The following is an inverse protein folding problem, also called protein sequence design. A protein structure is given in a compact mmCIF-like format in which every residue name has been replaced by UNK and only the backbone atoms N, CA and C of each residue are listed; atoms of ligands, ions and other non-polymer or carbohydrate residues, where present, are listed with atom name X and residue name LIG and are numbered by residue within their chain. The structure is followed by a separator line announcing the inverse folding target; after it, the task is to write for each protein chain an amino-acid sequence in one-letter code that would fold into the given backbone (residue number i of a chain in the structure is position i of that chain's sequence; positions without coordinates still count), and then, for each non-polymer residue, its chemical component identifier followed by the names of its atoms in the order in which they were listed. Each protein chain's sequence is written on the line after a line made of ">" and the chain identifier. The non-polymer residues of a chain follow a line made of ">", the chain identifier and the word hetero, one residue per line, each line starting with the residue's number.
data_IF_444050622577
#
_entry.id   IF_444050622577
#
_cell.length_a   1.000
_cell.length_b   1.000
_cell.length_c   1.000
_cell.angle_alpha   90.00
_cell.angle_beta   90.00
_cell.angle_gamma   90.00
#
_symmetry.space_group_name_H-M   'P 1'
#
loop_
_entity.id
_entity.type
_entity.pdbx_description
1 polymer ?
#
# COMPACT_ATOMS: atom_id res chain seq x y z
N UNK A 1 18.14 -6.74 -3.37
CA UNK A 1 17.57 -5.24 -3.04
C UNK A 1 18.43 -4.86 -2.32
N UNK A 2 18.77 -5.48 -1.16
CA UNK A 2 19.53 -4.49 0.03
C UNK A 2 20.91 -4.48 -0.38
N UNK A 3 21.85 -5.73 -1.17
CA UNK A 3 22.88 -5.21 -1.59
C UNK A 3 23.22 -3.77 -2.43
N UNK A 4 21.83 -2.79 -2.71
CA UNK A 4 22.82 -2.46 -4.21
C UNK A 4 21.73 -0.69 -3.68
N UNK A 5 21.30 -0.82 -2.45
CA UNK A 5 20.80 0.68 -1.99
C UNK A 5 19.56 0.94 -2.82
N UNK A 6 18.64 -0.10 -2.80
CA UNK A 6 17.39 -0.13 -3.86
C UNK A 6 16.33 0.00 -2.72
N UNK A 7 15.72 0.48 -3.04
CA UNK A 7 13.86 0.56 -2.00
C UNK A 7 13.71 -0.90 -1.79
N UNK A 8 13.33 -1.40 -0.82
CA UNK A 8 13.68 -2.71 -0.40
C UNK A 8 12.26 -3.14 0.24
N UNK A 9 10.56 -2.12 0.24
CA UNK A 9 9.53 -2.77 0.37
C UNK A 9 8.52 -1.79 -0.09
N UNK A 10 7.85 -3.14 -1.06
CA UNK A 10 6.69 -2.55 -2.45
C UNK A 10 5.42 -1.95 -1.14
N UNK A 11 4.60 -1.35 -1.69
CA UNK A 11 3.44 -0.62 -1.18
C UNK A 11 2.66 -1.19 -2.26
N UNK A 12 1.85 -2.32 -2.41
CA UNK A 12 0.61 -2.52 -3.46
C UNK A 12 -0.63 -2.45 -3.27
N UNK A 13 -1.62 -1.84 -4.02
CA UNK A 13 -3.08 -2.19 -4.03
C UNK A 13 -3.62 -2.08 -5.41
N UNK A 14 -4.61 -2.88 -5.55
CA UNK A 14 -4.50 -3.60 -6.56
C UNK A 14 -6.43 -3.21 -6.78
N UNK A 15 -7.60 -2.72 -7.25
CA UNK A 15 -8.83 -2.85 -7.88
C UNK A 15 -9.19 -4.23 -8.16
N UNK A 16 -10.25 -4.95 -7.65
CA UNK A 16 -10.41 -6.01 -7.97
C UNK A 16 -11.05 -6.40 -8.70
N UNK A 17 -12.22 -5.84 -9.28
CA UNK A 17 -12.94 -5.74 -10.68
C UNK A 17 -12.22 -5.37 -12.30
N UNK A 18 -11.10 -4.52 -12.04
CA UNK A 18 -10.31 -4.55 -13.08
C UNK A 18 -9.45 -4.90 -13.22
N UNK A 19 -8.33 -4.65 -11.91
CA UNK A 19 -7.17 -5.59 -11.87
C UNK A 19 -6.29 -4.50 -11.97
N UNK A 20 -6.79 -3.12 -12.11
CA UNK A 20 -6.10 -2.02 -12.12
C UNK A 20 -4.74 -1.83 -10.85
N UNK A 21 -3.76 -1.86 -11.09
CA UNK A 21 -2.87 -1.97 -10.29
C UNK A 21 -2.48 -0.48 -9.64
N UNK A 22 -1.94 -0.13 -8.41
CA UNK A 22 -1.18 1.03 -7.78
C UNK A 22 0.05 0.90 -7.22
N UNK A 23 1.22 1.05 -7.38
CA UNK A 23 2.52 1.13 -6.65
C UNK A 23 3.33 1.73 -6.42
N UNK A 24 4.22 1.74 -5.00
CA UNK A 24 4.80 2.56 -4.65
C UNK A 24 5.93 1.98 -3.51
N UNK A 25 7.08 2.38 -3.43
CA UNK A 25 8.05 1.90 -2.61
C UNK A 25 8.72 2.73 -1.23
N UNK A 26 9.22 1.86 -0.65
CA UNK A 26 10.05 2.84 0.54
C UNK A 26 11.31 2.07 0.81
N UNK A 27 12.50 2.37 1.74
CA UNK A 27 13.49 2.13 1.92
C UNK A 27 13.09 1.24 3.44
N UNK A 28 12.44 1.67 4.26
CA UNK A 28 11.76 1.15 5.79
C UNK A 28 9.49 0.96 5.73
N UNK A 29 10.03 0.10 6.27
CA UNK A 29 8.79 -0.56 6.41
C UNK A 29 8.26 0.33 7.51
N UNK A 30 6.69 0.95 7.54
CA UNK A 30 6.22 1.78 8.72
C UNK A 30 4.72 1.91 7.90
N UNK A 31 4.10 2.38 9.52
CA UNK A 31 2.69 2.20 9.24
C UNK A 31 2.43 4.01 8.40
N UNK A 32 3.41 4.70 8.95
CA UNK A 32 3.05 6.45 8.39
C UNK A 32 3.23 6.26 6.53
N UNK A 33 4.34 5.12 6.39
CA UNK A 33 4.11 5.04 4.80
C UNK A 33 2.89 4.33 4.18
N UNK A 34 2.48 3.35 5.33
CA UNK A 34 1.36 2.64 4.68
C UNK A 34 -0.06 3.78 4.58
N UNK A 35 -0.01 4.69 5.84
CA UNK A 35 -1.16 5.29 5.61
C UNK A 35 -0.75 6.37 4.40
N UNK A 36 0.36 7.02 4.33
CA UNK A 36 1.21 8.08 2.74
C UNK A 36 0.30 7.20 1.50
N UNK A 37 0.37 5.94 1.24
CA UNK A 37 0.32 5.39 0.18
C UNK A 37 -0.79 5.19 -0.36
N UNK A 38 -1.61 4.91 1.02
CA UNK A 38 -3.36 4.52 0.44
C UNK A 38 -4.34 6.25 0.66
N UNK A 39 -3.24 6.83 1.05
CA UNK A 39 -4.33 8.61 1.11
C UNK A 39 -3.36 8.61 -0.61
N UNK A 40 -2.57 8.83 -0.92
CA UNK A 40 -2.19 9.24 -2.27
C UNK A 40 -2.93 8.50 -3.05
N UNK A 41 -3.12 6.94 -3.11
CA UNK A 41 -3.73 5.88 -4.34
C UNK A 41 -5.58 7.32 -3.64
N UNK A 42 -5.91 7.00 -2.69
CA UNK A 42 -7.49 7.90 -2.62
C UNK A 42 -7.70 8.98 -3.50
N UNK A 43 -6.75 9.96 -3.04
CA UNK A 43 -6.37 10.85 -3.77
C UNK A 43 -6.33 10.83 -5.27
N UNK A 44 -5.88 9.95 -5.71
CA UNK A 44 -5.92 9.77 -7.58
C UNK A 44 -6.42 9.41 -7.96
N UNK A 45 -7.72 8.41 -7.13
CA UNK A 45 -9.08 7.41 -7.19
C UNK A 45 -10.05 8.90 -7.74
N UNK A 46 -10.16 9.92 -6.29
CA UNK A 46 -11.06 10.74 -6.56
C UNK A 46 -10.91 12.07 -7.45
N UNK A 47 -9.19 12.16 -7.86
CA UNK A 47 -9.32 13.48 -9.25
C UNK A 47 -9.36 12.20 -10.42
N UNK A 48 -9.69 11.23 -10.73
CA UNK A 48 -9.70 10.55 -11.88
C UNK A 48 -11.38 10.29 -11.77
N UNK A 49 -12.09 10.94 -10.63
CA UNK A 49 -13.44 10.71 -10.96
C UNK A 49 -14.54 8.99 -10.14
N UNK A 50 -13.40 8.36 -9.56
CA UNK A 50 -13.90 7.58 -8.65
C UNK A 50 -15.01 8.00 -7.53
N UNK A 51 -16.62 8.21 -7.49
CA UNK A 51 -16.90 9.10 -6.89
C UNK A 51 -17.85 7.82 -5.79
N UNK A 52 -17.54 6.68 -6.08
CA UNK A 52 -18.39 5.69 -5.18
C UNK A 52 -17.65 5.53 -3.47
N UNK A 53 -18.28 5.03 -2.20
CA UNK A 53 -17.45 4.77 -1.80
C UNK A 53 -16.47 3.87 -1.32
N UNK A 54 -14.98 3.63 -1.19
CA UNK A 54 -14.16 3.42 -1.70
C UNK A 54 -13.99 2.40 0.00
N UNK A 55 -13.92 0.74 -0.25
CA UNK A 55 -13.73 -0.39 0.82
C UNK A 55 -12.62 -0.92 0.10
N UNK A 56 -11.67 -0.78 1.55
CA UNK A 56 -10.01 -1.24 1.37
C UNK A 56 -9.86 -2.36 2.23
N UNK A 57 -9.18 -3.55 1.55
CA UNK A 57 -9.07 -4.47 2.72
C UNK A 57 -7.94 -4.66 2.30
N UNK A 58 -7.41 -4.03 3.55
CA UNK A 58 -5.66 -4.25 3.73
C UNK A 58 -5.44 -6.07 4.31
N UNK A 59 -4.05 -6.28 4.45
CA UNK A 59 -3.92 -7.48 5.01
C UNK A 59 -3.41 -6.81 6.26
N UNK A 60 -3.71 -7.98 7.30
CA UNK A 60 -3.31 -7.68 8.55
C UNK A 60 -2.12 -7.47 8.96
N UNK A 61 -0.89 -6.93 8.15
CA UNK A 61 0.72 -6.44 8.38
C UNK A 61 0.47 -5.90 9.58
N UNK A 62 1.60 -5.88 10.44
CA UNK A 62 2.20 -4.55 11.39
C UNK A 62 2.08 -3.17 10.88
N UNK A 63 2.04 -2.98 9.35
CA UNK A 63 1.85 -1.82 8.73
C UNK A 63 0.70 -1.11 8.82
N UNK A 64 -0.43 -2.12 8.97
CA UNK A 64 -1.61 -1.94 8.03
C UNK A 64 -2.66 -1.90 9.74
N UNK A 65 -2.34 -0.96 11.02
CA UNK A 65 -2.79 -1.32 11.97
C UNK A 65 -2.75 -2.29 12.58
N UNK A 66 -2.14 -3.16 12.23
CA UNK A 66 -1.48 -4.63 13.52
C UNK A 66 -2.95 -5.09 13.92
N UNK A 67 -4.35 -4.96 13.40
CA UNK A 67 -5.39 -5.34 14.55
C UNK A 67 -5.46 -4.76 15.78
N UNK A 68 -4.91 -3.52 15.61
CA UNK A 68 -5.24 -2.35 16.56
C UNK A 68 -6.63 -1.71 16.00
N UNK A 69 -7.47 -1.99 17.25
CA UNK A 69 -9.27 -1.17 16.79
C UNK A 69 -9.12 0.15 16.99
N UNK A 70 -8.10 0.75 18.15
CA UNK A 70 -8.08 2.03 17.95
C UNK A 70 -7.65 2.89 16.99
N UNK A 71 -6.28 2.07 15.86
CA UNK A 71 -5.77 2.63 15.10
C UNK A 71 -6.36 2.05 13.87
N UNK A 72 -7.02 1.60 13.55
CA UNK A 72 -8.27 1.25 12.42
C UNK A 72 -9.00 2.85 12.34
N UNK A 73 -9.70 3.00 13.46
CA UNK A 73 -11.02 3.67 14.10
C UNK A 73 -9.90 4.76 13.71
N UNK A 74 -8.97 5.66 14.16
CA UNK A 74 -8.25 6.61 13.92
C UNK A 74 -7.92 7.13 11.55
N UNK A 75 -7.35 5.47 11.47
CA UNK A 75 -6.58 5.67 10.38
C UNK A 75 -8.21 6.13 9.42
N UNK A 76 -9.88 4.82 10.00
CA UNK A 76 -10.70 5.44 9.26
C UNK A 76 -11.68 6.96 9.43
N UNK A 77 -11.05 7.26 10.37
CA UNK A 77 -11.70 8.62 10.51
C UNK A 77 -10.70 9.74 9.37
N UNK A 78 -9.74 9.20 9.34
CA UNK A 78 -9.05 10.05 8.34
C UNK A 78 -9.56 10.01 6.93
N UNK A 79 -9.66 8.85 6.38
CA UNK A 79 -9.67 8.59 5.18
C UNK A 79 -11.57 8.58 4.79
N UNK A 80 -12.21 9.02 5.85
CA UNK A 80 -13.50 9.90 5.89
C UNK A 80 -14.15 10.49 4.72
N UNK A 81 -13.25 11.41 4.87
CA UNK A 81 -12.23 12.94 3.59
C UNK A 81 -12.60 12.02 2.47
N UNK A 82 -12.31 11.32 2.12
CA UNK A 82 -12.39 10.71 0.80
C UNK A 82 -13.68 9.76 0.68
N UNK A 83 -14.50 9.82 1.44
CA UNK A 83 -15.49 8.60 1.19
C UNK A 83 -14.81 7.28 1.13
N UNK A 84 -14.18 7.16 1.99
CA UNK A 84 -13.12 5.27 2.17
C UNK A 84 -13.33 5.27 3.52
N UNK A 85 -13.26 3.36 3.52
CA UNK A 85 -12.81 3.27 4.80
C UNK A 85 -11.71 1.62 4.67
N UNK A 86 -11.06 1.12 5.79
CA UNK A 86 -10.32 0.07 5.75
C UNK A 86 -11.54 -0.96 6.50
N UNK A 87 -11.44 -2.12 6.10
CA UNK A 87 -12.11 -3.31 6.68
C UNK A 87 -10.81 -4.27 6.70
N UNK A 88 -10.26 -4.45 7.71
CA UNK A 88 -9.13 -5.80 7.04
C UNK A 88 -9.99 -6.85 7.15
N UNK A 89 -9.15 -8.10 6.78
CA UNK A 89 -9.67 -9.46 6.69
C UNK A 89 -9.67 -10.06 7.92
N UNK A 90 -10.96 -10.95 8.40
CA UNK A 90 -11.30 -11.99 9.50
C UNK A 90 -9.95 -12.60 9.53
N UNK A 91 -9.45 -12.42 11.40
CA UNK A 91 -8.11 -13.26 11.56
C UNK A 91 -8.37 -14.91 11.28
N UNK A 92 -7.19 -15.29 10.36
CA UNK A 92 -7.37 -16.86 9.68
C UNK A 92 -7.95 -16.72 8.72
N UNK A 93 -9.02 -15.48 7.43
CA UNK A 93 -8.85 -15.50 6.68
C UNK A 93 -8.19 -15.61 5.57
N UNK A 94 -7.20 -16.45 4.87
CA UNK A 94 -5.75 -15.81 4.34
C UNK A 94 -6.41 -16.47 3.27
N UNK A 95 -7.28 -17.12 3.16
CA UNK A 95 -8.30 -17.66 1.48
C UNK A 95 -8.49 -16.62 0.72
N UNK A 96 -8.92 -15.18 1.47
CA UNK A 96 -9.41 -13.68 0.76
C UNK A 96 -8.51 -12.84 0.28
N UNK A 97 -7.01 -13.17 0.52
CA UNK A 97 -5.54 -12.43 -0.26
C UNK A 97 -5.28 -12.79 -1.57
N UNK A 98 -6.17 -14.09 -1.97
CA UNK A 98 -5.34 -14.87 -3.20
C UNK A 98 -5.20 -13.74 -4.52
N UNK A 99 -5.76 -12.89 -4.62
CA UNK A 99 -5.57 -12.16 -5.45
C UNK A 99 -4.30 -11.40 -5.42
N UNK A 100 -4.01 -10.87 -4.65
CA UNK A 100 -2.42 -9.96 -3.55
C UNK A 100 -1.20 -10.84 -4.00
N UNK A 101 -2.09 -12.22 -3.57
CA UNK A 101 -0.16 -12.96 -2.84
C UNK A 101 0.17 -13.55 -4.84
N UNK A 102 -1.68 -13.70 -6.06
CA UNK A 102 -0.75 -14.56 -7.13
C UNK A 102 0.13 -12.83 -7.71
N UNK A 103 -0.40 -11.68 -7.80
CA UNK A 103 0.08 -10.30 -8.08
C UNK A 103 1.67 -10.54 -7.67
N UNK A 104 1.92 -10.51 -5.85
CA UNK A 104 3.20 -10.98 -5.23
C UNK A 104 4.52 -11.91 -6.14
N UNK A 105 3.39 -13.08 -6.79
CA UNK A 105 4.47 -14.16 -7.35
C UNK A 105 4.38 -13.44 -8.43
N UNK A 106 3.91 -12.89 -9.32
CA UNK A 106 4.02 -12.65 -10.77
C UNK A 106 5.24 -11.33 -10.76
N UNK A 107 4.93 -10.79 -9.66
CA UNK A 107 6.07 -9.67 -9.57
C UNK A 107 7.51 -10.20 -9.22
N UNK A 108 7.69 -11.01 -8.21
CA UNK A 108 9.16 -11.84 -8.37
C UNK A 108 9.50 -12.70 -9.14
N UNK A 109 8.63 -13.04 -9.90
CA UNK A 109 8.79 -13.94 -11.39
C UNK A 109 9.33 -13.25 -12.66
N UNK A 110 8.40 -12.35 -12.89
CA UNK A 110 8.63 -11.63 -13.81
C UNK A 110 9.38 -10.15 -13.84
N UNK A 111 9.06 -9.61 -12.78
CA UNK A 111 9.94 -8.40 -12.47
C UNK A 111 11.15 -8.18 -11.87
N UNK A 112 11.06 -8.46 -10.52
CA UNK A 112 12.07 -8.24 -9.38
C UNK A 112 12.90 -9.42 -9.79
N UNK A 113 13.07 -10.79 -10.00
CA UNK A 113 14.05 -11.40 -10.50
C UNK A 113 14.51 -11.04 -11.80
N UNK A 114 14.27 -10.22 -13.05
CA UNK A 114 14.79 -9.72 -13.77
C UNK A 114 15.69 -8.37 -14.00
N UNK A 115 14.86 -7.33 -13.24
CA UNK A 115 14.73 -5.96 -12.95
C UNK A 115 15.71 -5.60 -12.38
N UNK A 116 15.49 -6.43 -10.65
CA UNK A 116 16.03 -5.77 -9.54
C UNK A 116 17.57 -5.79 -9.77
N UNK A 117 18.11 -6.91 -10.44
CA UNK A 117 19.92 -7.13 -10.30
C UNK A 117 20.37 -6.13 -11.44
N UNK A 118 19.85 -5.70 -12.43
CA UNK A 118 20.25 -5.07 -13.72
C UNK A 118 19.47 -3.21 -13.17
N UNK A 119 19.55 -2.77 -12.23
CA UNK A 119 19.34 -1.77 -11.40
C UNK A 119 20.72 -1.33 -10.42
N UNK A 120 20.86 -0.06 -10.99
CA UNK A 120 22.15 0.45 -10.09
C UNK A 120 21.79 1.80 -8.93
N UNK A 121 21.18 2.34 -9.30
CA UNK A 121 20.37 3.13 -8.57
C UNK A 121 18.83 3.44 -8.59
N UNK A 122 18.19 3.58 -7.51
CA UNK A 122 16.43 3.70 -7.27
C UNK A 122 15.49 4.67 -8.58
N UNK A 123 16.26 5.75 -8.67
CA UNK A 123 15.53 6.53 -9.72
C UNK A 123 15.25 5.37 -11.36
N UNK A 124 16.30 4.16 -11.96
CA UNK A 124 16.58 3.50 -12.77
C UNK A 124 15.34 2.19 -12.05
N UNK A 125 15.14 1.87 -10.66
CA UNK A 125 14.61 0.71 -9.99
C UNK A 125 13.39 1.53 -10.90
N UNK A 126 12.68 2.65 -9.98
CA UNK A 126 11.36 3.28 -9.95
C UNK A 126 10.93 3.31 -12.03
N UNK A 127 11.49 3.98 -12.38
CA UNK A 127 11.38 3.89 -14.03
C UNK A 127 11.04 2.42 -14.52
N UNK A 128 11.63 1.42 -13.89
CA UNK A 128 11.82 -0.10 -14.69
C UNK A 128 10.11 -0.39 -14.22
N UNK A 129 9.91 -0.27 -12.16
CA UNK A 129 8.61 -0.74 -11.90
C UNK A 129 7.22 0.16 -12.75
N UNK A 130 7.51 1.45 -12.66
CA UNK A 130 6.46 2.17 -13.78
C UNK A 130 6.05 1.45 -14.86
N UNK A 131 7.69 0.81 -15.55
CA UNK A 131 7.00 0.44 -16.83
C UNK A 131 6.14 -0.82 -16.83
N UNK A 132 6.88 -1.68 -15.84
CA UNK A 132 5.88 -2.55 -15.24
C UNK A 132 4.46 -2.60 -15.15
N UNK A 133 4.37 -1.45 -14.16
CA UNK A 133 2.48 -0.96 -13.75
C UNK A 133 1.79 -0.84 -15.08
N UNK A 134 2.58 0.12 -16.39
CA UNK A 134 2.09 0.17 -17.25
C UNK A 134 2.16 -0.75 -18.14
N UNK A 135 2.59 -2.32 -18.27
CA UNK A 135 2.71 -3.46 -19.04
C UNK A 135 1.48 -4.12 -18.24
N UNK A 136 1.15 -4.08 -16.92
CA UNK A 136 0.30 -4.67 -15.94
C UNK A 136 -1.28 -4.17 -16.52
N UNK A 137 -1.09 -2.46 -15.94
CA UNK A 137 -2.67 -1.95 -16.73
C UNK A 137 -2.92 -1.72 -18.19
N UNK A 138 -2.33 -1.83 -19.09
CA UNK A 138 -2.10 -2.00 -20.36
C UNK A 138 -2.58 -2.54 -21.15
N UNK A 139 -1.33 -3.68 -21.05
CA UNK A 139 -1.25 -4.38 -21.36
C UNK A 139 -1.02 -6.16 -21.22
N UNK A 140 -1.45 -6.42 -19.96
CA UNK A 140 -1.30 -7.68 -19.64
C UNK A 140 -2.19 -8.55 -19.71
N UNK A 141 -3.10 -9.27 -20.36
CA UNK A 141 -4.05 -10.07 -20.29
C UNK A 141 -4.39 -10.35 -18.63
N UNK A 142 -5.69 -10.49 -18.20
CA UNK A 142 -5.47 -11.03 -16.70
C UNK A 142 -6.75 -12.18 -16.91
N UNK A 143 -6.04 -13.39 -16.52
CA UNK A 143 -7.27 -14.84 -16.18
C UNK A 143 -7.88 -14.91 -15.02
N UNK A 144 -8.01 -14.11 -14.09
CA UNK A 144 -8.73 -14.10 -12.68
C UNK A 144 -10.34 -14.50 -13.25
N UNK A 145 -11.14 -14.30 -12.12
CA UNK A 145 -12.34 -14.32 -11.91
C UNK A 145 -13.43 -12.71 -12.85
N UNK A 146 -13.97 -13.19 -13.39
CA UNK A 146 -14.44 -11.95 -14.51
C UNK A 146 -13.83 -11.48 -15.31
N UNK A 147 -12.26 -11.46 -15.48
CA UNK A 147 -11.75 -10.95 -16.50
C UNK A 147 -11.70 -11.11 -17.52
N UNK A 148 -12.09 -12.59 -18.15
CA UNK A 148 -12.26 -13.51 -19.50
C UNK A 148 -10.99 -12.37 -20.61
N UNK A 149 -9.64 -12.58 -19.97
CA UNK A 149 -8.70 -12.78 -20.37
C UNK A 149 -8.30 -11.18 -21.19
N UNK A 150 -9.08 -10.02 -20.50
CA UNK A 150 -9.07 -8.53 -20.68
C UNK A 150 -7.90 -8.23 -19.45
N UNK A 151 -7.39 -7.28 -20.37
CA UNK A 151 -6.44 -6.23 -19.77
C UNK A 151 -7.33 -5.39 -18.77
N UNK A 152 -6.80 -4.50 -17.22
CA UNK A 152 -7.29 -4.10 -16.72
C UNK A 152 -7.65 -2.60 -17.60
N UNK A 153 -7.17 -2.11 -18.38
CA UNK A 153 -7.64 -1.04 -19.40
C UNK A 153 -8.98 -1.41 -20.15
N UNK A 154 -8.91 -2.56 -20.82
CA UNK A 154 -10.12 -2.97 -21.51
C UNK A 154 -11.22 -3.29 -20.75
N UNK A 155 -11.07 -3.56 -19.29
CA UNK A 155 -12.23 -3.99 -17.92
C UNK A 155 -12.67 -2.86 -17.58
N UNK A 156 -11.85 -1.86 -17.42
CA UNK A 156 -12.68 -0.33 -17.46
C UNK A 156 -13.25 0.68 -18.70
N UNK A 157 -13.00 0.38 -19.61
CA UNK A 157 -13.42 0.73 -20.89
C UNK A 157 -14.93 -0.09 -20.64
N UNK A 158 -14.47 -1.54 -20.73
CA UNK A 158 -15.86 -2.42 -20.90
C UNK A 158 -17.09 -1.97 -19.49
N UNK A 159 -16.64 -1.24 -18.35
CA UNK A 159 -17.51 -1.32 -17.29
C UNK A 159 -18.37 -0.28 -17.23
N UNK A 160 -18.24 0.65 -18.61
CA UNK A 160 -18.87 2.04 -19.13
C UNK A 160 -19.50 2.80 -17.82
N UNK A 161 -17.92 3.17 -17.54
CA UNK A 161 -17.78 4.17 -15.80
C UNK A 161 -17.64 5.45 -16.62
N UNK A 162 -17.91 6.68 -15.94
CA UNK A 162 -17.28 8.18 -16.32
C UNK A 162 -15.84 8.16 -15.58
N UNK A 163 -15.68 7.12 -15.09
CA UNK A 163 -14.23 6.92 -14.27
C UNK A 163 -13.08 7.29 -16.02
N UNK A 164 -12.37 8.35 -15.71
CA UNK A 164 -11.52 8.18 -16.47
C UNK A 164 -9.89 7.88 -16.65
N UNK A 165 -9.79 7.12 -17.94
CA UNK A 165 -8.84 6.19 -18.27
C UNK A 165 -7.25 6.28 -17.59
N UNK A 166 -6.89 7.77 -17.57
CA UNK A 166 -5.62 8.10 -16.46
C UNK A 166 -5.74 7.35 -15.25
N UNK A 167 -6.58 7.08 -14.51
CA UNK A 167 -7.12 6.40 -13.30
C UNK A 167 -5.70 5.63 -13.43
N UNK A 168 -5.35 4.41 -14.40
CA UNK A 168 -4.36 3.41 -14.66
C UNK A 168 -3.06 4.18 -15.14
N UNK A 169 -2.70 5.18 -15.39
CA UNK A 169 -1.38 5.99 -15.34
C UNK A 169 -1.02 6.55 -13.83
N UNK A 170 -1.08 5.76 -13.04
CA UNK A 170 -0.82 5.92 -11.69
C UNK A 170 0.82 6.26 -10.78
N UNK A 171 1.30 7.04 -10.71
CA UNK A 171 2.72 7.58 -11.27
C UNK A 171 3.45 6.12 -9.69
N UNK A 172 4.48 5.38 -10.26
CA UNK A 172 5.18 5.02 -9.17
C UNK A 172 6.52 6.01 -8.35
N UNK A 173 6.22 6.39 -6.87
CA UNK A 173 7.07 6.59 -6.15
C UNK A 173 7.16 6.27 -5.40
N UNK A 174 8.38 6.83 -4.99
CA UNK A 174 9.55 6.91 -3.58
C UNK A 174 8.22 7.58 -2.33
N UNK A 175 8.48 6.60 -1.30
CA UNK A 175 7.26 7.50 -0.27
C UNK A 175 8.09 8.20 0.60
N UNK A 176 9.21 7.96 0.74
CA UNK A 176 10.22 8.89 1.43
C UNK A 176 10.23 10.12 0.47
N UNK A 177 10.49 10.22 -0.51
CA UNK A 177 10.27 11.53 -1.82
C UNK A 177 8.82 11.90 -1.71
N UNK A 178 7.53 11.41 -1.34
CA UNK A 178 5.53 11.80 -1.68
C UNK A 178 5.94 12.30 0.42
N UNK A 179 6.63 11.76 1.27
CA UNK A 179 6.46 12.87 2.01
C UNK A 179 7.18 13.96 2.39
N UNK A 180 8.22 13.80 1.22
CA UNK A 180 9.14 15.30 1.80
C UNK A 180 8.65 16.22 1.08
N UNK A 181 7.49 16.15 -0.46
CA UNK A 181 6.86 17.08 -0.71
C UNK A 181 5.58 17.59 0.23
N UNK A 182 4.68 16.38 0.57
CA UNK A 182 3.75 16.18 1.21
C UNK A 182 4.20 17.20 2.88
N UNK A 183 4.95 17.01 3.61
CA UNK A 183 5.49 17.35 4.73
C UNK A 183 5.72 18.91 4.53
N UNK A 184 6.06 19.58 3.54
CA UNK A 184 6.63 20.79 3.01
C UNK A 184 5.13 21.55 2.42
N UNK A 185 4.53 20.88 1.86
CA UNK A 185 2.46 21.35 1.53
C UNK A 185 1.70 21.09 2.57
N UNK A 186 1.97 20.56 3.49
CA UNK A 186 0.89 20.34 4.40
C UNK A 186 -0.53 19.18 4.24
N UNK A 187 0.07 18.57 3.03
CA UNK A 187 -1.42 17.84 2.55
C UNK A 187 -1.66 16.58 2.89
N UNK A 188 -0.77 15.69 3.26
CA UNK A 188 -0.86 14.48 4.07
C UNK A 188 -1.25 14.44 5.33
N UNK A 189 -1.66 13.50 5.73
CA UNK A 189 -1.72 13.29 7.07
C UNK A 189 -0.77 13.13 8.20
N UNK A 190 0.23 14.04 8.69
CA UNK A 190 0.95 13.47 8.98
C UNK A 190 0.42 12.92 10.51
N UNK A 191 1.64 11.49 10.49
CA UNK A 191 1.64 10.94 11.65
C UNK A 191 2.27 11.49 12.60
N UNK A 192 1.73 12.27 13.89
CA UNK A 192 2.04 12.67 15.33
C UNK A 192 3.00 12.01 15.78
N UNK A 193 4.47 11.67 15.59
CA UNK A 193 5.84 11.00 16.23
C UNK A 193 4.97 9.88 17.59
N UNK A 194 4.59 9.12 17.44
CA UNK A 194 4.13 8.48 18.46
C UNK A 194 4.91 7.89 19.88
N UNK A 195 4.59 8.66 20.76
CA UNK A 195 4.62 8.74 22.03
C UNK A 195 6.29 7.65 21.85
N UNK A 196 7.70 8.26 22.73
CA UNK A 196 8.48 7.25 23.31
C UNK A 196 8.02 6.76 24.01
N UNK A 197 7.62 5.38 24.32
CA UNK A 197 7.81 4.22 25.35
C UNK A 197 8.93 4.65 25.78
N UNK A 198 8.23 4.90 27.62
CA UNK A 198 9.34 5.19 28.70
C UNK A 198 9.30 4.21 29.12
N UNK A 199 10.67 3.02 29.37
CA UNK A 199 10.26 1.89 30.26
C UNK A 199 10.03 2.22 31.54
N UNK A 200 9.00 1.77 32.47
CA UNK A 200 8.44 1.98 33.88
C UNK A 200 9.54 0.83 34.48
N UNK A 201 10.92 1.13 34.88
CA UNK A 201 11.19 0.03 35.27
C UNK A 201 10.94 0.14 36.57
N UNK A 202 9.88 -0.88 37.09
CA UNK A 202 9.23 -1.38 38.37
C UNK A 202 10.39 -2.04 39.41
N UNK A 203 11.11 -0.80 40.01
CA UNK A 203 12.00 -0.94 41.47
C UNK A 203 11.01 -2.14 42.20
N UNK A 204 11.52 -3.30 42.67
CA UNK A 204 11.29 -4.61 43.43
C UNK A 204 11.80 -3.62 44.52
N UNK A 205 10.76 -3.32 45.60
CA UNK A 205 11.38 -3.26 46.55
C UNK A 205 11.27 -4.20 47.59
N UNK A 206 12.31 -5.30 47.83
CA UNK A 206 12.81 -6.29 48.45
C UNK A 206 12.15 -5.82 49.98
N UNK A 207 11.10 -6.22 50.21
CA UNK A 207 10.71 -6.40 51.51
C UNK A 207 11.23 -7.46 52.01
N UNK A 208 12.50 -7.47 52.89
CA UNK A 208 13.22 -8.27 54.12
C UNK A 208 12.04 -8.64 55.35
N UNK A 209 11.49 -9.37 55.28
CA UNK A 209 10.56 -9.66 56.88
C UNK A 209 11.95 -10.54 57.63
N UNK A 210 12.17 -9.71 59.47
CA UNK A 210 13.19 -10.29 59.76
C UNK A 210 12.40 -11.69 60.73
N UNK A 211 13.28 -12.36 60.81
CA UNK A 211 13.06 -13.83 61.02
C UNK A 211 12.67 -13.82 62.87
N UNK A 212 11.65 -13.92 63.69
CA UNK A 212 11.64 -14.21 65.22
C UNK A 212 11.94 -15.67 65.10
#
# INVERSE_FOLDING_TARGET
>A
MMLRGLPSYEWHMMEVGTRSRFTAYSYTLNAAFGLSFVTFVLAWLRAHNVRCRIRIQPDNGAEFASGSKRKLDDWNRKLAVFDAFMDPIPPGAKHLQGIVENAHRTDDEYFLMVHAERCDHSYAFLSRAQRWQDTWNFYRPNFGIAMRGRTPREKLVSSRTLIHEHVLLFPVVLLEDLDRVAGRSGVLPQEHRGGKYVHTTCRRQLLSWPVQ
#
